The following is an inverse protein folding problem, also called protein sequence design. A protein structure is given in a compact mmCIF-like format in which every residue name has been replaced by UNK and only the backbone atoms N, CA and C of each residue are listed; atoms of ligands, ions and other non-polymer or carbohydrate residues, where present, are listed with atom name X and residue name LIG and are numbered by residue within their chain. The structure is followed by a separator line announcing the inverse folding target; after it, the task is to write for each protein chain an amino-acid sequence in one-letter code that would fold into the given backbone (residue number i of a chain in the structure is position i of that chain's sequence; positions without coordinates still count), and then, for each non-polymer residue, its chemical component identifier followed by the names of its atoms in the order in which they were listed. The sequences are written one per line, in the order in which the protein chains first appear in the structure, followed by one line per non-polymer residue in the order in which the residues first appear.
data_IF_747678736205
#
_entry.id   IF_747678736205
#
_cell.length_a   1.000
_cell.length_b   1.000
_cell.length_c   1.000
_cell.angle_alpha   90.00
_cell.angle_beta   90.00
_cell.angle_gamma   90.00
#
_symmetry.space_group_name_H-M   'P 1'
#
loop_
_entity.id
_entity.type
_entity.pdbx_description
1 polymer ?
#
# COMPACT_ATOMS: atom_id res chain seq x y z
N UNK A 1 0.52 -4.12 -22.19
CA UNK A 1 -0.62 -3.93 -22.59
C UNK A 1 -1.16 -3.00 -20.41
N UNK A 2 -2.04 -2.36 -20.66
CA UNK A 2 -2.23 -1.76 -19.44
C UNK A 2 -3.27 -2.25 -18.61
N UNK A 3 -3.45 -2.74 -17.93
CA UNK A 3 -4.73 -3.47 -16.66
C UNK A 3 -6.32 -2.86 -17.02
N UNK A 4 -5.37 -1.06 -16.94
CA UNK A 4 -6.82 -0.33 -16.84
C UNK A 4 -7.47 -0.82 -18.09
N UNK A 5 -6.90 -1.04 -19.49
CA UNK A 5 -7.81 -1.57 -20.68
C UNK A 5 -7.98 -2.59 -20.26
N UNK A 6 -7.31 -3.31 -20.11
CA UNK A 6 -8.29 -5.20 -20.38
C UNK A 6 -9.24 -5.32 -19.78
N UNK A 7 -9.34 -4.20 -18.24
CA UNK A 7 -10.16 -4.65 -17.45
C UNK A 7 -11.75 -3.86 -18.26
N UNK A 8 -11.27 -2.59 -18.78
CA UNK A 8 -12.12 -2.10 -19.51
C UNK A 8 -13.29 -2.90 -20.78
N UNK A 9 -11.92 -3.41 -21.20
CA UNK A 9 -12.30 -4.28 -22.87
C UNK A 9 -13.32 -5.51 -22.25
N UNK A 10 -12.12 -5.83 -20.49
CA UNK A 10 -13.27 -7.14 -20.40
C UNK A 10 -14.70 -6.92 -19.95
N UNK A 11 -14.88 -5.72 -19.37
CA UNK A 11 -16.38 -5.60 -18.87
C UNK A 11 -17.38 -4.87 -19.96
N UNK A 12 -16.68 -4.41 -20.96
CA UNK A 12 -17.11 -4.59 -22.26
C UNK A 12 -17.97 -6.00 -22.90
N UNK A 13 -16.82 -6.44 -22.81
CA UNK A 13 -17.46 -7.92 -23.60
C UNK A 13 -18.06 -8.60 -22.88
N UNK A 14 -18.22 -8.58 -21.48
CA UNK A 14 -19.08 -9.31 -20.31
C UNK A 14 -20.56 -8.44 -20.21
N UNK A 15 -20.33 -7.44 -20.40
CA UNK A 15 -21.64 -6.28 -20.93
C UNK A 15 -22.48 -7.40 -22.07
N UNK A 16 -21.74 -7.27 -22.72
CA UNK A 16 -22.13 -7.57 -24.12
C UNK A 16 -22.64 -9.16 -24.59
N UNK A 17 -21.85 -10.21 -23.53
CA UNK A 17 -22.35 -11.61 -23.18
C UNK A 17 -23.20 -11.55 -22.30
N UNK A 18 -23.67 -10.48 -21.34
CA UNK A 18 -24.78 -10.70 -20.29
C UNK A 18 -26.38 -10.36 -21.36
N UNK A 19 -25.93 -9.15 -22.03
CA UNK A 19 -26.88 -9.16 -23.24
C UNK A 19 -27.78 -10.36 -24.09
N UNK A 20 -26.71 -11.34 -25.08
CA UNK A 20 -27.38 -12.38 -25.35
C UNK A 20 -27.79 -13.31 -24.25
N UNK A 21 -27.06 -13.58 -23.36
CA UNK A 21 -27.20 -14.76 -22.15
C UNK A 21 -28.72 -14.37 -21.50
N UNK A 22 -28.92 -13.35 -21.62
CA UNK A 22 -30.61 -12.78 -21.05
C UNK A 22 -31.37 -13.31 -21.95
N UNK A 23 -31.22 -13.81 -23.32
CA UNK A 23 -32.66 -14.30 -24.17
C UNK A 23 -32.37 -15.59 -24.10
N UNK A 24 -33.99 -16.06 -23.43
CA UNK A 24 -33.80 -17.56 -23.49
C UNK A 24 -32.95 -18.89 -24.67
N UNK A 25 -32.46 -19.91 -24.29
CA UNK A 25 -32.09 -20.80 -25.72
C UNK A 25 -32.73 -21.04 -26.41
N UNK A 26 -33.97 -21.04 -26.18
CA UNK A 26 -35.00 -21.65 -27.24
C UNK A 26 -35.28 -20.68 -27.97
N UNK A 27 -34.97 -19.27 -27.76
CA UNK A 27 -35.25 -18.24 -28.31
C UNK A 27 -34.09 -17.63 -29.40
N UNK A 28 -33.36 -18.41 -29.09
CA UNK A 28 -32.08 -17.86 -29.22
C UNK A 28 -31.79 -18.43 -31.01
N UNK A 29 -30.89 -17.79 -31.94
CA UNK A 29 -30.82 -17.97 -33.40
C UNK A 29 -29.03 -18.47 -33.35
N UNK A 30 -28.96 -19.73 -34.12
CA UNK A 30 -27.57 -20.20 -34.14
C UNK A 30 -26.23 -18.96 -34.38
N UNK A 31 -26.69 -18.23 -35.15
CA UNK A 31 -25.61 -16.97 -34.94
C UNK A 31 -25.46 -16.39 -33.39
N UNK A 32 -26.46 -15.97 -33.05
CA UNK A 32 -26.48 -15.62 -31.41
C UNK A 32 -25.24 -16.63 -30.36
N UNK A 33 -25.90 -18.01 -30.82
CA UNK A 33 -25.02 -19.23 -29.70
C UNK A 33 -23.56 -19.00 -30.54
N UNK A 34 -23.57 -18.89 -31.69
CA UNK A 34 -21.59 -18.37 -31.99
C UNK A 34 -20.97 -17.41 -31.39
N UNK A 35 -22.04 -16.52 -31.97
CA UNK A 35 -21.35 -15.11 -31.15
C UNK A 35 -21.13 -15.28 -29.61
N UNK A 36 -22.21 -15.78 -28.66
CA UNK A 36 -21.67 -15.57 -27.13
C UNK A 36 -20.80 -16.89 -26.83
N UNK A 37 -20.01 -17.53 -27.76
CA UNK A 37 -19.12 -18.46 -28.00
C UNK A 37 -17.58 -17.92 -28.16
N UNK A 38 -17.85 -17.32 -29.13
CA UNK A 38 -17.07 -15.72 -29.59
C UNK A 38 -16.23 -14.85 -28.08
N UNK A 39 -17.75 -14.54 -27.91
CA UNK A 39 -17.08 -13.41 -26.73
C UNK A 39 -16.49 -14.04 -25.43
N UNK A 40 -17.00 -15.40 -25.42
CA UNK A 40 -16.58 -16.24 -23.95
C UNK A 40 -14.81 -16.82 -24.31
N UNK A 41 -14.65 -17.05 -25.77
CA UNK A 41 -13.27 -17.15 -25.76
C UNK A 41 -12.53 -15.74 -25.88
N UNK A 42 -12.81 -14.73 -25.70
CA UNK A 42 -12.23 -13.22 -26.18
C UNK A 42 -12.34 -12.84 -24.65
N UNK A 43 -13.21 -13.11 -23.80
CA UNK A 43 -13.25 -13.06 -22.39
C UNK A 43 -11.69 -13.46 -21.91
N UNK A 44 -11.98 -14.77 -22.24
CA UNK A 44 -10.66 -15.48 -21.14
C UNK A 44 -9.64 -15.51 -22.17
N UNK A 45 -9.06 -15.41 -23.13
CA UNK A 45 -7.74 -14.78 -23.42
C UNK A 45 -7.25 -13.25 -22.65
N UNK A 46 -8.19 -12.79 -22.43
CA UNK A 46 -7.94 -11.24 -21.58
C UNK A 46 -7.74 -11.54 -20.62
N UNK A 47 -8.68 -12.62 -19.74
CA UNK A 47 -8.27 -12.66 -18.61
C UNK A 47 -6.91 -13.59 -17.97
N UNK A 48 -6.75 -14.69 -19.43
CA UNK A 48 -5.31 -15.27 -19.32
C UNK A 48 -4.14 -13.87 -19.57
N UNK A 49 -4.49 -13.06 -20.29
CA UNK A 49 -3.08 -11.79 -20.05
C UNK A 49 -3.83 -11.33 -18.98
N UNK A 50 -4.33 -10.60 -18.16
CA UNK A 50 -4.56 -10.25 -17.01
C UNK A 50 -3.94 -10.64 -15.67
N UNK A 51 -3.88 -11.87 -16.20
CA UNK A 51 -3.12 -13.28 -14.78
C UNK A 51 -2.02 -13.37 -15.22
N UNK A 52 -1.30 -13.32 -16.14
CA UNK A 52 0.27 -12.74 -16.50
C UNK A 52 0.35 -11.48 -15.89
N UNK A 53 -0.36 -10.54 -16.02
CA UNK A 53 0.40 -9.23 -15.35
C UNK A 53 0.77 -8.89 -13.96
N UNK A 54 -0.34 -9.94 -13.49
CA UNK A 54 -0.73 -10.24 -11.67
C UNK A 54 0.28 -11.25 -11.09
N UNK A 55 0.59 -12.31 -12.07
CA UNK A 55 1.83 -13.16 -11.80
C UNK A 55 3.05 -12.13 -11.59
N UNK A 56 3.53 -11.74 -12.41
CA UNK A 56 4.67 -10.17 -13.00
C UNK A 56 4.62 -9.61 -11.71
N UNK A 57 3.38 -8.08 -11.81
CA UNK A 57 3.84 -7.47 -10.49
C UNK A 57 3.90 -8.37 -9.20
N UNK A 58 3.45 -9.53 -8.75
CA UNK A 58 3.85 -10.60 -7.32
C UNK A 58 5.39 -10.95 -7.42
N UNK A 59 5.85 -11.25 -8.80
CA UNK A 59 7.45 -11.32 -8.89
C UNK A 59 7.90 -10.17 -8.35
N UNK A 60 8.01 -8.98 -9.08
CA UNK A 60 8.54 -7.89 -8.77
C UNK A 60 8.25 -7.62 -7.49
N UNK A 61 6.99 -8.04 -6.66
CA UNK A 61 6.84 -7.61 -5.20
C UNK A 61 7.77 -7.95 -3.80
N UNK A 62 7.94 -9.69 -4.73
CA UNK A 62 8.43 -10.60 -3.71
C UNK A 62 10.48 -10.25 -3.87
N UNK A 63 10.67 -9.80 -5.03
CA UNK A 63 12.13 -9.50 -5.52
C UNK A 63 12.62 -8.10 -4.33
N UNK A 64 11.16 -6.81 -4.06
CA UNK A 64 11.57 -5.91 -3.69
C UNK A 64 11.86 -6.36 -2.23
N UNK A 65 11.06 -7.31 -1.44
CA UNK A 65 10.87 -7.78 -0.27
C UNK A 65 12.10 -8.49 0.31
N UNK A 66 12.84 -9.10 -0.63
CA UNK A 66 14.20 -9.49 -0.20
C UNK A 66 15.34 -8.73 -0.10
N UNK A 67 15.09 -7.58 -1.41
CA UNK A 67 16.09 -6.26 -1.20
C UNK A 67 15.85 -5.96 -0.06
N UNK A 68 14.77 -5.26 0.02
CA UNK A 68 14.66 -4.27 1.76
C UNK A 68 14.88 -5.55 2.69
N UNK A 69 14.70 -6.79 2.73
CA UNK A 69 15.29 -7.51 4.06
C UNK A 69 17.24 -7.84 4.03
N UNK A 70 17.59 -7.74 2.91
CA UNK A 70 18.97 -7.71 2.66
C UNK A 70 19.53 -6.48 3.51
N UNK A 71 18.85 -5.10 2.77
CA UNK A 71 19.25 -4.03 3.57
C UNK A 71 18.93 -3.68 5.08
N UNK A 72 18.05 -3.95 5.54
CA UNK A 72 17.41 -4.15 6.63
C UNK A 72 18.41 -5.32 7.27
N UNK A 73 18.87 -6.42 7.32
CA UNK A 73 20.06 -7.11 7.40
C UNK A 73 21.49 -6.37 7.53
N UNK A 74 21.71 -5.93 6.28
CA UNK A 74 23.00 -5.47 6.19
C UNK A 74 22.90 -3.75 7.43
N UNK A 75 22.45 -3.37 7.51
CA UNK A 75 21.87 -2.26 8.83
C UNK A 75 21.85 -2.81 9.95
N UNK A 76 21.05 -3.90 10.17
CA UNK A 76 21.51 -3.83 11.58
C UNK A 76 22.71 -4.62 11.76
N UNK A 77 23.27 -5.25 10.86
CA UNK A 77 24.93 -5.91 11.25
C UNK A 77 25.78 -4.76 11.34
N UNK A 78 25.50 -3.41 10.54
CA UNK A 78 26.61 -2.11 10.93
C UNK A 78 25.81 -1.43 11.77
N UNK A 79 24.59 -1.16 12.34
CA UNK A 79 24.20 -0.26 13.44
C UNK A 79 24.24 -1.07 15.05
N UNK A 80 24.46 -2.26 15.28
CA UNK A 80 24.78 -2.88 16.33
C UNK A 80 25.35 -2.69 17.14
N UNK A 81 26.70 -2.53 16.48
CA UNK A 81 27.90 -1.81 17.03
C UNK A 81 27.54 -0.26 18.21
N UNK A 82 26.46 0.51 17.16
CA UNK A 82 26.05 1.72 17.66
C UNK A 82 25.30 2.13 18.97
N UNK A 83 24.56 0.82 19.36
CA UNK A 83 22.88 0.58 20.15
C UNK A 83 24.18 0.41 21.62
N UNK A 84 25.16 0.17 21.80
CA UNK A 84 26.25 0.53 23.15
C UNK A 84 26.21 2.07 23.38
N UNK A 85 27.14 2.48 22.23
CA UNK A 85 27.09 3.77 22.69
C UNK A 85 26.32 4.86 23.21
N UNK A 86 24.72 4.69 22.98
CA UNK A 86 23.80 5.06 23.46
C UNK A 86 23.28 4.39 24.67
N UNK A 87 23.21 3.26 25.19
CA UNK A 87 23.77 2.97 26.59
C UNK A 87 24.42 3.43 27.36
N UNK A 88 24.71 5.23 27.77
CA UNK A 88 25.03 5.28 28.75
C UNK A 88 24.06 5.16 29.83
N UNK A 89 24.50 5.34 31.48
CA UNK A 89 23.49 4.82 32.73
C UNK A 89 22.78 5.86 33.22
N UNK A 90 21.86 5.78 32.78
CA UNK A 90 20.65 7.08 33.58
C UNK A 90 20.35 5.72 34.72
N UNK A 91 20.68 5.37 35.92
CA UNK A 91 20.28 4.90 36.32
C UNK A 91 19.11 5.63 37.57
N UNK A 92 18.24 5.61 36.91
CA UNK A 92 16.94 6.40 37.93
C UNK A 92 16.50 5.03 39.02
N UNK A 93 16.42 5.19 40.49
CA UNK A 93 16.09 4.47 41.34
C UNK A 93 14.42 3.93 41.18
N UNK A 94 14.55 2.96 41.06
CA UNK A 94 12.95 2.18 41.44
C UNK A 94 12.31 2.88 43.04
N UNK A 95 11.05 3.77 42.60
CA UNK A 95 10.24 3.80 43.88
C UNK A 95 8.74 3.06 43.36
N UNK A 96 7.98 2.52 44.80
CA UNK A 96 6.71 1.41 44.29
C UNK A 96 5.64 2.47 43.36
N UNK A 97 5.08 1.29 42.77
CA UNK A 97 3.41 1.47 42.21
C UNK A 97 2.78 0.86 43.70
N UNK A 98 1.35 1.38 44.00
CA UNK A 98 -0.11 0.15 43.65
C UNK A 98 -1.16 1.02 42.92
N UNK A 99 -1.79 1.17 42.24
CA UNK A 99 -3.20 0.19 41.39
C UNK A 99 -4.66 1.62 41.57
N UNK A 100 -5.30 0.79 40.88
CA UNK A 100 -6.11 1.78 40.47
C UNK A 100 -7.88 2.06 41.08
N UNK A 101 -8.88 2.13 40.38
CA UNK A 101 -9.27 3.36 39.38
C UNK A 101 -10.85 3.91 39.46
N UNK A 102 -11.65 4.58 38.76
CA UNK A 102 -11.56 4.38 36.96
C UNK A 102 -12.57 6.25 36.75
N UNK A 103 -13.00 6.39 35.73
CA UNK A 103 -12.47 7.45 34.72
C UNK A 103 -13.74 8.60 34.14
N UNK A 104 -13.43 9.74 33.65
CA UNK A 104 -14.24 10.62 33.70
C UNK A 104 -13.43 11.89 32.70
N UNK A 105 -14.06 12.25 31.22
CA UNK A 105 -14.20 13.42 30.50
C UNK A 105 -13.47 14.87 30.23
N UNK A 106 -13.00 15.37 29.22
CA UNK A 106 -12.61 15.84 28.51
C UNK A 106 -12.63 17.52 28.94
N UNK A 107 -11.79 18.57 27.91
CA UNK A 107 -11.13 19.14 27.84
C UNK A 107 -11.57 20.74 28.79
N UNK A 108 -10.75 21.65 28.96
CA UNK A 108 -10.44 22.95 27.51
C UNK A 108 -8.92 23.53 27.95
N UNK A 109 -8.29 23.75 26.78
CA UNK A 109 -7.83 25.44 26.49
C UNK A 109 -7.27 26.50 27.60
N UNK A 110 -5.50 26.74 27.35
CA UNK A 110 -5.12 27.71 27.54
C UNK A 110 -3.54 27.56 28.00
N UNK A 111 -2.85 28.28 27.42
CA UNK A 111 -1.34 27.88 27.64
C UNK A 111 -0.64 29.14 28.92
N UNK A 112 0.58 28.40 29.56
CA UNK A 112 1.21 28.81 30.79
C UNK A 112 2.70 28.75 30.14
N UNK A 113 3.55 29.83 29.88
CA UNK A 113 4.75 29.89 29.08
C UNK A 113 5.75 29.89 30.66
N UNK A 114 6.63 28.88 30.33
CA UNK A 114 8.02 29.12 31.00
C UNK A 114 8.46 28.24 30.09
N UNK A 115 9.74 28.69 29.22
CA UNK A 115 10.82 28.99 29.16
C UNK A 115 11.97 27.87 29.90
N UNK A 116 13.11 26.54 28.99
CA UNK A 116 13.55 26.79 28.61
C UNK A 116 14.27 25.66 28.16
N UNK A 117 14.98 25.84 26.98
CA UNK A 117 15.69 25.31 26.01
C UNK A 117 15.20 24.02 24.86
N UNK A 118 14.32 24.01 24.20
CA UNK A 118 14.53 23.47 23.22
C UNK A 118 14.28 24.27 21.83
N UNK A 119 15.61 24.87 21.57
CA UNK A 119 15.95 25.45 20.34
C UNK A 119 16.89 24.40 19.59
N UNK A 120 16.68 23.98 18.61
CA UNK A 120 17.36 23.74 16.79
C UNK A 120 16.16 22.34 16.61
N UNK A 121 15.53 22.61 15.68
CA UNK A 121 14.74 21.54 14.41
C UNK A 121 13.58 21.98 14.60
N UNK A 122 13.18 23.18 14.19
CA UNK A 122 11.72 23.93 13.39
C UNK A 122 12.28 24.88 12.02
N UNK A 123 13.07 25.07 10.74
CA UNK A 123 12.21 25.41 9.95
C UNK A 123 12.89 24.83 8.56
N UNK A 124 11.99 24.04 8.63
CA UNK A 124 12.34 23.40 6.98
C UNK A 124 11.00 23.90 6.23
N UNK A 125 11.39 25.10 5.54
CA UNK A 125 10.20 25.38 4.31
C UNK A 125 10.97 26.88 3.71
N UNK A 126 11.94 27.16 2.86
CA UNK A 126 11.59 28.14 1.58
C UNK A 126 12.88 28.68 1.22
N UNK A 127 13.10 28.37 0.04
CA UNK A 127 14.30 29.09 -0.86
C UNK A 127 15.83 28.48 -1.17
N UNK A 128 16.02 27.58 -1.39
CA UNK A 128 16.87 27.26 -2.23
C UNK A 128 17.11 27.33 -3.62
N UNK A 129 17.54 28.40 -4.48
CA UNK A 129 17.55 28.77 -5.56
C UNK A 129 18.41 27.97 -6.71
N UNK A 130 18.25 26.77 -7.17
CA UNK A 130 19.19 26.16 -8.18
C UNK A 130 19.94 27.20 -9.09
N UNK A 131 20.80 27.36 -8.72
CA UNK A 131 22.14 27.98 -10.35
C UNK A 131 22.79 26.75 -10.53
N UNK A 132 22.12 26.94 -11.82
CA UNK A 132 23.15 25.73 -12.31
C UNK A 132 24.09 26.48 -12.96
N UNK A 133 25.62 26.45 -13.16
CA UNK A 133 26.62 26.17 -13.60
C UNK A 133 27.30 25.54 -14.29
#
# INVERSE_FOLDING_TARGET
MDDIQLCKDIMALKKELQNLVATPEKDKTKLQNQREDELIQKIHKLVQKRDFLVDDAEVERLREKEEDKEIADFLRLKLKPLDNVVQSPTRVPTEKKPEPPPPTSLPPNKPTIAKTSAALIKDCCGMTQCAIM
#
